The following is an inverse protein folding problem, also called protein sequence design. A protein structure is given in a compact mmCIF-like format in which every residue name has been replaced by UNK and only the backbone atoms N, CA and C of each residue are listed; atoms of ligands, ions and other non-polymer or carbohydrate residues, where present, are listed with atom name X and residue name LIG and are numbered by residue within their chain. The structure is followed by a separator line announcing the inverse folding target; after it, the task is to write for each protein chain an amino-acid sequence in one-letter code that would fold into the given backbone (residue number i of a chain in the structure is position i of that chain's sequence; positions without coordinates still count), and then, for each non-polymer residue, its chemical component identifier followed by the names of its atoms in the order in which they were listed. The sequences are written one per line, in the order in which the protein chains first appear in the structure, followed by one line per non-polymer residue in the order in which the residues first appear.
data_IF_300387508163
#
_entry.id   IF_300387508163
#
_cell.length_a   1.000
_cell.length_b   1.000
_cell.length_c   1.000
_cell.angle_alpha   90.00
_cell.angle_beta   90.00
_cell.angle_gamma   90.00
#
_symmetry.space_group_name_H-M   'P 1'
#
loop_
_entity.id
_entity.type
_entity.pdbx_description
1 polymer ?
#
# COMPACT_ATOMS: atom_id res chain seq x y z
N UNK A 1 -27.79 -9.34 -60.07
CA UNK A 1 -26.90 -8.07 -58.85
C UNK A 1 -26.87 -8.34 -57.98
N UNK A 2 -25.57 -8.55 -56.77
CA UNK A 2 -25.23 -8.51 -55.83
C UNK A 2 -25.24 -7.24 -55.12
N UNK A 3 -25.92 -7.13 -54.25
CA UNK A 3 -26.23 -6.25 -53.19
C UNK A 3 -24.74 -6.87 -51.66
N UNK A 4 -23.63 -6.13 -51.83
CA UNK A 4 -23.08 -6.70 -50.15
C UNK A 4 -23.67 -5.66 -49.03
N UNK A 5 -24.18 -5.86 -48.58
CA UNK A 5 -24.21 -4.78 -47.45
C UNK A 5 -23.39 -5.17 -45.73
N UNK A 6 -22.02 -4.09 -46.18
CA UNK A 6 -21.30 -3.83 -45.52
C UNK A 6 -21.93 -3.64 -43.79
N UNK A 7 -21.76 -4.51 -42.77
CA UNK A 7 -22.36 -4.47 -41.56
C UNK A 7 -20.91 -3.23 -41.12
N UNK A 8 -21.40 -1.87 -40.33
CA UNK A 8 -20.01 -1.60 -39.96
C UNK A 8 -19.75 -2.19 -38.28
N UNK A 9 -18.71 -2.66 -37.89
CA UNK A 9 -18.48 -2.69 -36.19
C UNK A 9 -18.04 -1.84 -35.65
N UNK A 10 -19.29 -1.57 -34.96
CA UNK A 10 -19.24 -0.79 -33.58
C UNK A 10 -17.80 -1.19 -32.61
N UNK A 11 -16.69 -0.58 -33.31
CA UNK A 11 -15.83 -0.44 -32.29
C UNK A 11 -16.36 0.26 -30.64
N UNK A 12 -16.69 -0.55 -29.93
CA UNK A 12 -16.78 -0.55 -28.41
C UNK A 12 -15.96 -0.07 -28.01
N UNK A 13 -15.28 1.71 -28.05
CA UNK A 13 -14.39 2.23 -27.43
C UNK A 13 -14.50 1.96 -25.96
N UNK A 14 -14.03 1.26 -25.51
CA UNK A 14 -14.00 1.23 -23.74
C UNK A 14 -13.62 2.30 -23.16
N UNK A 15 -14.62 3.32 -23.00
CA UNK A 15 -14.15 4.43 -22.16
C UNK A 15 -13.12 3.76 -20.93
N UNK A 16 -11.76 4.24 -20.83
CA UNK A 16 -10.63 3.96 -19.88
C UNK A 16 -12.09 4.64 -19.01
N UNK A 17 -12.09 4.38 -18.02
CA UNK A 17 -13.02 5.34 -16.61
C UNK A 17 -11.82 5.27 -15.91
N UNK A 18 -11.12 6.62 -15.87
CA UNK A 18 -10.39 7.48 -15.64
C UNK A 18 -11.00 7.96 -14.19
N UNK A 19 -10.87 7.00 -13.50
CA UNK A 19 -11.52 7.57 -11.70
C UNK A 19 -10.69 8.16 -11.64
N UNK A 20 -11.56 9.24 -10.90
CA UNK A 20 -11.40 10.77 -10.13
C UNK A 20 -10.08 10.37 -9.38
N UNK A 21 -9.04 10.94 -9.72
CA UNK A 21 -7.70 11.16 -8.76
C UNK A 21 -8.32 11.07 -6.99
N UNK A 22 -8.11 10.63 -5.85
CA UNK A 22 -8.21 11.03 -5.33
C UNK A 22 -6.92 12.22 -5.28
N UNK A 23 -7.15 13.00 -4.26
CA UNK A 23 -6.04 14.28 -4.52
C UNK A 23 -4.48 13.62 -4.78
N UNK A 24 -3.68 13.90 -4.91
CA UNK A 24 -2.48 13.49 -5.42
C UNK A 24 -1.55 13.50 -4.11
N UNK A 25 -1.62 11.78 -3.71
CA UNK A 25 -1.14 11.60 -2.00
C UNK A 25 -0.28 10.32 -2.09
N UNK A 26 1.05 10.34 -1.36
CA UNK A 26 1.75 9.57 -1.28
C UNK A 26 1.33 8.20 -0.11
N UNK A 27 1.35 6.99 -0.17
CA UNK A 27 0.98 6.40 1.37
C UNK A 27 2.48 5.26 1.26
N UNK A 28 2.44 5.99 2.30
CA UNK A 28 4.19 5.30 2.78
C UNK A 28 4.06 4.45 3.93
N UNK A 29 4.66 3.67 4.79
CA UNK A 29 4.58 3.42 6.47
C UNK A 29 5.54 4.54 7.45
N UNK A 30 4.85 4.87 8.57
CA UNK A 30 5.54 5.82 9.46
C UNK A 30 6.62 5.04 10.04
N UNK A 31 7.85 5.34 11.02
CA UNK A 31 8.94 4.46 11.75
C UNK A 31 8.17 3.06 12.60
N UNK A 32 7.09 2.98 13.10
CA UNK A 32 6.05 1.86 14.09
C UNK A 32 5.22 0.67 12.44
N UNK A 33 5.57 1.08 11.35
CA UNK A 33 4.80 0.37 10.24
C UNK A 33 3.25 0.85 10.29
N UNK A 34 3.17 1.78 10.46
CA UNK A 34 1.31 2.24 10.33
C UNK A 34 1.16 2.98 8.86
N UNK A 35 0.08 2.62 8.69
CA UNK A 35 -0.20 3.41 6.89
C UNK A 35 -0.30 5.20 7.20
N UNK A 36 0.56 6.16 6.22
CA UNK A 36 0.79 7.02 6.59
C UNK A 36 0.27 8.05 4.86
N UNK A 37 -0.54 8.20 5.09
CA UNK A 37 -0.87 9.14 3.63
C UNK A 37 -0.29 10.97 3.91
N UNK A 38 0.22 10.77 2.68
CA UNK A 38 0.92 12.13 2.47
C UNK A 38 0.91 12.93 1.67
N UNK A 39 0.62 14.30 1.56
CA UNK A 39 -0.04 15.29 0.60
C UNK A 39 -1.79 15.17 1.46
N UNK A 40 -2.10 14.75 1.96
CA UNK A 40 -3.65 14.81 3.08
C UNK A 40 -3.18 14.29 4.43
N UNK A 41 -4.55 15.24 5.19
CA UNK A 41 -5.14 14.61 6.53
C UNK A 41 -5.53 13.56 6.36
N UNK A 42 -6.70 13.21 5.45
CA UNK A 42 -7.13 12.08 4.73
C UNK A 42 -6.66 10.84 4.96
N UNK A 43 -7.32 9.46 4.89
CA UNK A 43 -7.19 8.27 4.40
C UNK A 43 -6.78 8.71 3.59
N UNK A 44 -6.36 8.53 2.17
CA UNK A 44 -6.78 8.37 0.73
C UNK A 44 -6.96 6.95 0.29
N UNK A 45 -7.11 5.97 1.19
CA UNK A 45 -7.11 4.89 1.24
C UNK A 45 -8.62 4.12 1.13
N UNK A 46 -9.71 5.09 1.61
CA UNK A 46 -10.82 5.23 2.35
C UNK A 46 -11.56 4.87 0.60
N UNK A 47 -10.92 5.53 -0.27
CA UNK A 47 -11.83 5.51 -1.45
C UNK A 47 -11.32 4.48 -2.47
N UNK A 48 -10.98 3.18 -1.92
CA UNK A 48 -10.39 1.84 -2.29
C UNK A 48 -11.77 1.53 -2.59
N UNK A 49 -11.82 0.43 -3.66
CA UNK A 49 -12.90 -0.32 -3.84
C UNK A 49 -12.78 -1.57 -2.73
N UNK A 50 -13.84 -2.37 -2.19
CA UNK A 50 -13.74 -4.20 -1.66
C UNK A 50 -13.27 -4.87 -2.51
N UNK A 51 -12.12 -5.57 -2.20
CA UNK A 51 -11.99 -6.93 -3.36
C UNK A 51 -12.32 -7.68 -2.58
N UNK A 52 -12.31 -9.11 -2.77
CA UNK A 52 -13.15 -10.37 -2.83
C UNK A 52 -11.71 -11.25 -2.37
N UNK A 53 -10.37 -10.70 -2.40
CA UNK A 53 -9.32 -11.02 -1.59
C UNK A 53 -9.23 -11.57 -0.32
N UNK A 54 -9.26 -12.38 0.34
CA UNK A 54 -9.34 -13.26 2.17
C UNK A 54 -7.62 -12.48 2.52
N UNK A 55 -7.88 -12.36 3.68
CA UNK A 55 -6.60 -12.07 4.18
C UNK A 55 -5.31 -12.81 4.28
N UNK A 56 -5.33 -14.06 4.26
CA UNK A 56 -4.21 -14.90 3.61
C UNK A 56 -4.19 -14.89 2.47
N UNK A 57 -4.96 -14.51 1.22
CA UNK A 57 -4.35 -14.49 -0.15
C UNK A 57 -3.98 -13.24 -0.55
N UNK A 58 -4.20 -11.94 0.71
CA UNK A 58 -3.32 -10.67 1.00
C UNK A 58 -1.96 -10.71 1.49
N UNK A 59 -1.66 -11.28 2.52
CA UNK A 59 -0.62 -11.43 2.56
C UNK A 59 0.12 -12.65 1.37
N UNK A 60 -0.42 -13.10 1.00
CA UNK A 60 0.14 -13.89 -0.29
C UNK A 60 0.77 -12.54 -1.29
N UNK A 61 -0.17 -12.15 -1.42
CA UNK A 61 -0.24 -11.21 -2.75
C UNK A 61 1.11 -10.35 -2.25
N UNK A 62 1.32 -9.46 -1.05
CA UNK A 62 2.55 -8.96 -0.34
C UNK A 62 3.75 -9.38 -0.60
N UNK A 63 3.60 -10.84 -0.48
CA UNK A 63 4.91 -11.29 -0.34
C UNK A 63 5.53 -11.82 -1.73
N UNK A 64 4.34 -11.68 -2.86
CA UNK A 64 4.94 -11.91 -4.13
C UNK A 64 5.58 -10.57 -4.51
N UNK A 65 5.36 -9.51 -3.88
CA UNK A 65 5.01 -7.77 -4.62
C UNK A 65 6.51 -7.46 -3.57
N UNK A 66 6.72 -7.84 -2.22
CA UNK A 66 7.32 -6.95 -1.85
C UNK A 66 8.99 -7.66 -1.48
N UNK A 67 8.54 -9.17 -1.05
CA UNK A 67 9.76 -9.95 -0.66
C UNK A 67 10.40 -10.96 -1.71
N UNK A 68 9.33 -11.54 -2.14
CA UNK A 68 9.80 -12.85 -3.18
C UNK A 68 11.07 -12.20 -4.52
N UNK A 69 10.98 -10.93 -4.49
CA UNK A 69 12.13 -10.50 -5.37
C UNK A 69 13.75 -10.04 -4.93
N UNK A 70 13.37 -10.48 -3.03
CA UNK A 70 14.29 -10.16 -2.28
C UNK A 70 14.57 -8.78 -1.82
N UNK A 71 13.40 -7.85 -1.74
CA UNK A 71 12.92 -6.79 -1.75
C UNK A 71 13.97 -5.54 -2.33
N UNK A 72 13.63 -5.24 -3.76
CA UNK A 72 14.18 -4.59 -4.82
C UNK A 72 13.22 -4.20 -5.67
N UNK A 73 13.51 -2.83 -5.84
CA UNK A 73 12.49 -2.06 -6.68
C UNK A 73 12.31 -2.04 -8.20
N UNK A 74 13.24 -3.33 -8.60
CA UNK A 74 12.63 -3.79 -10.43
C UNK A 74 12.24 -5.26 -10.01
N UNK A 75 12.32 -5.58 -8.76
CA UNK A 75 11.90 -7.14 -9.01
C UNK A 75 10.09 -6.62 -7.99
N UNK A 76 9.91 -5.60 -7.61
CA UNK A 76 8.94 -5.12 -7.18
C UNK A 76 8.08 -4.70 -8.43
N UNK A 77 8.43 -3.80 -9.05
CA UNK A 77 7.94 -2.83 -10.67
C UNK A 77 7.69 -4.03 -11.68
N UNK A 78 8.68 -5.99 -11.41
CA UNK A 78 7.94 -6.48 -12.64
C UNK A 78 7.04 -7.95 -11.97
N UNK A 79 6.77 -7.73 -10.13
CA UNK A 79 6.11 -8.42 -9.67
C UNK A 79 4.59 -7.74 -9.76
N UNK A 80 4.84 -6.26 -9.79
CA UNK A 80 3.76 -5.71 -10.07
C UNK A 80 2.59 -5.69 -11.45
N UNK A 81 3.54 -5.80 -12.61
CA UNK A 81 2.61 -6.15 -13.75
C UNK A 81 2.14 -7.76 -13.49
N UNK A 82 2.27 -8.68 -12.78
CA UNK A 82 1.45 -9.77 -13.13
C UNK A 82 0.52 -9.62 -13.18
N UNK A 83 -0.68 -10.25 -13.63
CA UNK A 83 -1.83 -10.12 -14.35
C UNK A 83 -3.04 -10.58 -12.99
N UNK A 84 -2.38 -11.22 -12.03
CA UNK A 84 -3.40 -11.78 -10.89
C UNK A 84 -4.06 -10.63 -10.35
N UNK A 85 -3.34 -9.61 -9.76
CA UNK A 85 -3.88 -8.31 -9.16
C UNK A 85 -4.26 -6.97 -10.43
N UNK A 86 -3.99 -7.32 -11.39
CA UNK A 86 -4.33 -5.99 -12.27
C UNK A 86 -3.88 -4.78 -12.10
N UNK A 87 -2.92 -4.56 -11.91
CA UNK A 87 -2.09 -3.34 -11.09
C UNK A 87 -1.76 -2.26 -12.73
N UNK A 88 -1.77 -1.22 -12.57
CA UNK A 88 -1.60 -0.28 -13.23
C UNK A 88 -0.90 1.00 -13.17
N UNK A 89 0.36 0.86 -13.61
CA UNK A 89 1.50 1.87 -13.25
C UNK A 89 0.43 3.57 -13.36
N UNK A 90 0.74 3.95 -12.05
CA UNK A 90 0.70 5.26 -11.98
C UNK A 90 1.40 6.61 -11.20
N UNK A 91 2.16 7.10 -11.98
CA UNK A 91 2.54 8.51 -11.40
C UNK A 91 1.91 9.64 -10.34
N UNK A 92 1.85 9.59 -9.04
CA UNK A 92 1.85 10.26 -8.08
C UNK A 92 2.65 11.41 -8.01
N UNK A 93 1.87 12.87 -8.33
CA UNK A 93 2.71 14.38 -8.29
C UNK A 93 2.36 15.29 -6.93
N UNK A 94 3.50 15.63 -5.87
CA UNK A 94 3.06 16.44 -4.93
C UNK A 94 3.55 17.51 -5.43
N UNK A 95 2.63 18.81 -5.83
CA UNK A 95 2.91 19.56 -6.11
C UNK A 95 3.75 21.06 -5.06
N UNK A 96 4.62 22.15 -5.64
CA UNK A 96 5.87 22.42 -4.30
C UNK A 96 4.99 23.29 -3.66
N UNK A 97 5.10 23.55 -2.27
CA UNK A 97 4.60 24.21 -1.40
C UNK A 97 5.84 24.85 -0.46
N UNK A 98 5.86 26.41 -0.94
CA UNK A 98 6.56 27.59 -0.47
C UNK A 98 8.06 27.24 -0.77
N UNK A 99 9.28 26.66 0.25
CA UNK A 99 10.28 26.03 0.36
C UNK A 99 10.47 24.71 -0.62
N UNK A 100 9.27 23.92 -0.32
CA UNK A 100 9.42 22.61 -0.54
C UNK A 100 9.37 22.02 -1.80
N UNK A 101 10.16 21.65 -2.33
CA UNK A 101 10.29 21.19 -3.88
C UNK A 101 8.75 20.25 -4.03
N UNK A 102 8.72 20.21 -5.27
CA UNK A 102 7.73 18.95 -5.86
C UNK A 102 8.12 17.70 -5.58
N UNK A 103 7.37 16.70 -5.34
CA UNK A 103 7.69 15.45 -5.45
C UNK A 103 7.33 14.75 -5.74
N UNK A 104 7.63 13.38 -6.48
CA UNK A 104 6.76 12.39 -7.77
C UNK A 104 7.41 10.97 -6.89
N UNK A 105 6.40 10.18 -7.11
CA UNK A 105 6.74 8.79 -6.91
C UNK A 105 6.20 7.83 -7.69
N UNK A 106 6.45 6.84 -8.29
CA UNK A 106 5.78 5.44 -9.18
C UNK A 106 4.97 4.76 -7.94
N UNK A 107 3.72 4.53 -8.47
CA UNK A 107 2.67 3.55 -7.65
C UNK A 107 2.22 2.82 -8.58
N UNK A 108 1.54 1.34 -8.26
CA UNK A 108 0.86 0.41 -8.88
C UNK A 108 -0.44 0.42 -8.26
N UNK A 109 -1.38 0.51 -9.11
CA UNK A 109 -3.04 0.73 -8.70
C UNK A 109 -4.25 -0.22 -9.49
N UNK A 110 -4.95 -0.62 -8.59
CA UNK A 110 -6.00 -1.11 -8.81
C UNK A 110 -6.98 -1.07 -8.21
N UNK A 111 -8.32 -1.20 -8.73
CA UNK A 111 -9.90 -0.61 -7.79
C UNK A 111 -9.51 -0.55 -5.99
N UNK A 112 -8.86 -1.84 -5.84
CA UNK A 112 -9.14 -2.32 -4.44
C UNK A 112 -7.40 -2.54 -3.67
N UNK A 113 -6.56 -2.06 -4.68
CA UNK A 113 -5.06 -1.88 -3.75
C UNK A 113 -4.27 -0.69 -4.69
N UNK A 114 -3.81 -0.61 -4.08
CA UNK A 114 -2.40 0.58 -3.90
C UNK A 114 -1.12 -0.27 -2.85
N UNK A 115 -0.05 -0.43 -4.46
CA UNK A 115 1.14 -0.62 -3.81
C UNK A 115 2.49 0.28 -4.62
N UNK A 116 3.41 0.36 -3.76
CA UNK A 116 4.77 1.55 -3.93
C UNK A 116 5.74 0.88 -3.26
N UNK A 117 6.73 1.44 -3.71
CA UNK A 117 7.95 1.78 -3.64
C UNK A 117 8.62 2.69 -3.07
N UNK A 118 9.41 2.91 -1.99
CA UNK A 118 10.10 4.48 -1.37
C UNK A 118 11.31 3.73 -1.46
N UNK A 119 12.72 4.56 -1.74
CA UNK A 119 14.00 4.70 -1.81
C UNK A 119 14.16 5.24 -0.72
N UNK A 120 13.39 5.94 0.14
CA UNK A 120 14.25 6.63 1.41
C UNK A 120 14.09 8.09 1.62
N UNK A 121 14.11 8.49 -0.10
CA UNK A 121 14.23 9.92 -0.28
C UNK A 121 13.44 11.13 0.01
N UNK A 122 13.55 11.99 1.38
CA UNK A 122 12.49 12.58 2.22
C UNK A 122 12.80 14.23 1.49
N UNK A 123 13.10 14.41 0.45
CA UNK A 123 13.74 15.90 0.04
C UNK A 123 11.90 15.82 -1.01
N UNK A 124 11.18 17.11 -0.71
CA UNK A 124 10.37 17.28 -1.20
C UNK A 124 8.99 17.06 -0.32
N UNK A 125 9.36 16.38 0.95
CA UNK A 125 8.32 16.19 1.49
C UNK A 125 7.98 16.81 3.38
N UNK A 126 8.93 17.35 3.59
CA UNK A 126 8.86 18.44 4.36
C UNK A 126 8.02 19.23 4.59
N UNK A 127 7.30 19.27 6.08
CA UNK A 127 5.79 19.96 6.10
C UNK A 127 4.52 19.58 5.04
N UNK A 128 4.96 18.53 4.60
CA UNK A 128 3.10 18.11 3.67
C UNK A 128 2.36 17.75 5.04
N UNK A 129 1.20 17.66 5.00
CA UNK A 129 0.05 17.45 5.36
C UNK A 129 0.45 16.05 5.23
N UNK A 130 0.21 15.06 6.74
CA UNK A 130 0.03 14.11 6.55
C UNK A 130 -1.50 13.19 7.68
N UNK A 131 -1.68 12.01 7.37
CA UNK A 131 -2.84 11.50 7.95
C UNK A 131 -2.06 9.97 8.43
N UNK A 132 -1.93 9.70 9.93
CA UNK A 132 -1.52 8.44 9.96
C UNK A 132 -2.48 7.63 10.61
N UNK A 133 -3.07 6.61 9.81
CA UNK A 133 -3.94 5.58 10.18
C UNK A 133 -3.58 4.49 11.64
N UNK A 134 -3.90 4.91 12.53
CA UNK A 134 -3.98 3.71 13.84
C UNK A 134 -5.31 3.55 14.18
N UNK A 135 -5.69 2.11 14.36
CA UNK A 135 -7.00 1.44 15.10
C UNK A 135 -8.05 1.78 14.61
N UNK A 136 -8.38 2.78 13.42
CA UNK A 136 -9.59 3.49 13.31
C UNK A 136 -9.76 4.83 13.53
N UNK A 137 -8.67 5.15 13.97
CA UNK A 137 -8.41 6.91 14.12
C UNK A 137 -7.16 7.44 13.02
N UNK A 138 -7.47 8.71 12.64
CA UNK A 138 -6.44 9.22 12.14
C UNK A 138 -5.83 10.34 12.44
N UNK A 139 -4.46 10.28 12.74
CA UNK A 139 -3.84 11.18 13.43
C UNK A 139 -3.10 12.10 12.22
N UNK A 140 -3.57 13.37 12.42
CA UNK A 140 -3.03 14.31 11.12
C UNK A 140 -1.95 15.21 11.73
N UNK A 141 -1.04 15.41 11.13
CA UNK A 141 0.29 16.38 11.27
C UNK A 141 0.97 16.93 9.94
N UNK A 142 1.98 17.55 10.08
CA UNK A 142 2.69 17.29 9.33
C UNK A 142 4.27 16.47 8.81
N UNK A 143 4.66 16.27 7.56
CA UNK A 143 5.87 15.58 8.06
C UNK A 143 7.37 16.21 8.63
N UNK A 144 7.61 14.89 9.20
CA UNK A 144 8.65 15.76 10.13
C UNK A 144 9.97 15.09 9.54
N UNK A 145 11.13 14.91 9.95
CA UNK A 145 12.30 14.02 10.10
C UNK A 145 11.76 12.68 10.53
N UNK A 146 12.37 11.26 10.21
CA UNK A 146 12.16 10.22 10.61
C UNK A 146 10.38 9.61 10.70
N UNK A 147 9.24 10.44 10.00
CA UNK A 147 8.29 10.35 10.33
C UNK A 147 8.23 8.65 9.24
N UNK A 148 8.96 8.51 8.08
CA UNK A 148 9.04 7.22 7.76
C UNK A 148 10.49 6.91 7.70
N UNK A 149 10.74 5.46 8.00
CA UNK A 149 12.45 5.32 7.64
C UNK A 149 12.75 4.57 6.89
N UNK A 150 13.68 4.89 6.65
CA UNK A 150 14.70 3.37 5.59
C UNK A 150 13.93 3.27 4.18
N UNK A 151 14.07 2.64 3.10
CA UNK A 151 13.57 2.08 1.86
C UNK A 151 12.34 1.47 2.65
N UNK A 152 11.40 1.22 1.85
CA UNK A 152 10.11 0.89 1.93
C UNK A 152 9.27 0.52 0.56
N UNK A 153 8.59 -0.77 0.51
CA UNK A 153 7.54 -1.41 -0.11
C UNK A 153 6.22 -1.50 0.69
N UNK A 154 5.58 -0.66 0.24
CA UNK A 154 4.19 -0.86 1.06
C UNK A 154 3.04 -1.11 -0.01
N UNK A 155 1.81 -1.94 0.76
CA UNK A 155 0.64 -2.72 0.12
C UNK A 155 -0.33 -2.13 0.97
N UNK A 156 -1.18 -1.48 0.23
CA UNK A 156 -2.84 -1.09 1.31
C UNK A 156 -3.65 -1.77 0.04
N UNK A 157 -4.60 -2.82 0.62
CA UNK A 157 -5.73 -3.51 0.07
C UNK A 157 -7.17 -3.14 0.91
N UNK A 158 -8.29 -2.88 0.35
CA UNK A 158 -9.34 -2.69 0.71
C UNK A 158 -10.31 -4.21 0.86
N UNK A 159 -10.28 -5.09 1.84
CA UNK A 159 -10.74 -6.51 1.49
C UNK A 159 -12.26 -6.27 2.33
N UNK A 160 -13.32 -6.83 1.81
CA UNK A 160 -14.72 -7.13 1.72
C UNK A 160 -15.29 -7.79 3.19
N UNK A 161 -14.29 -8.54 3.58
CA UNK A 161 -14.19 -8.92 5.36
C UNK A 161 -12.20 -9.08 5.23
N UNK A 162 -12.17 -8.72 6.78
CA UNK A 162 -11.04 -9.57 7.27
C UNK A 162 -11.47 -10.81 8.57
N UNK A 163 -12.06 -11.76 8.04
CA UNK A 163 -12.56 -12.48 9.05
C UNK A 163 -11.57 -13.71 9.42
N UNK A 164 -10.28 -13.25 8.49
CA UNK A 164 -9.15 -14.57 9.00
C UNK A 164 -7.86 -13.70 9.56
N UNK A 165 -8.06 -12.77 10.37
CA UNK A 165 -6.80 -11.96 10.75
C UNK A 165 -6.30 -12.91 11.62
N UNK A 166 -6.09 -13.84 12.53
CA UNK A 166 -5.59 -14.80 12.99
C UNK A 166 -4.57 -15.60 12.15
N UNK A 167 -5.50 -16.32 11.22
CA UNK A 167 -4.41 -16.99 9.50
C UNK A 167 -3.35 -16.13 9.14
N UNK A 168 -4.02 -14.77 8.40
CA UNK A 168 -3.06 -13.74 8.08
C UNK A 168 -2.08 -13.48 8.71
N UNK A 169 -1.64 -13.34 9.97
CA UNK A 169 -0.67 -13.03 10.77
C UNK A 169 0.09 -14.29 10.84
N UNK A 170 -0.31 -15.07 11.01
CA UNK A 170 0.13 -16.32 10.83
C UNK A 170 0.53 -16.91 9.84
N UNK A 171 0.05 -16.11 8.40
CA UNK A 171 0.59 -16.89 6.97
C UNK A 171 1.45 -15.37 7.36
N UNK A 172 1.57 -14.37 7.50
CA UNK A 172 2.82 -13.40 7.22
C UNK A 172 4.29 -13.85 8.46
N UNK A 173 3.56 -14.49 9.43
CA UNK A 173 4.82 -15.40 10.37
C UNK A 173 5.43 -16.00 9.96
N UNK A 174 4.61 -17.38 8.95
CA UNK A 174 5.61 -17.95 7.88
C UNK A 174 6.18 -17.17 6.77
N UNK A 175 5.86 -16.51 6.49
CA UNK A 175 6.31 -15.81 5.10
C UNK A 175 7.98 -14.96 5.47
N UNK A 176 8.05 -14.58 6.62
CA UNK A 176 8.99 -13.57 7.27
C UNK A 176 9.81 -14.55 7.93
N UNK A 177 9.61 -15.97 8.45
CA UNK A 177 10.26 -16.72 9.08
C UNK A 177 10.92 -16.12 10.53
N UNK A 178 10.44 -15.01 10.74
CA UNK A 178 10.95 -14.01 11.35
C UNK A 178 10.07 -14.23 13.66
N UNK A 179 11.31 -13.54 14.01
CA UNK A 179 10.29 -13.48 15.91
C UNK A 179 9.53 -12.65 15.68
N UNK A 180 8.60 -12.23 16.14
CA UNK A 180 7.74 -11.50 16.13
C UNK A 180 8.14 -10.69 16.90
N UNK A 181 8.41 -9.18 16.74
CA UNK A 181 8.05 -8.44 18.12
C UNK A 181 7.19 -7.94 18.29
N UNK A 182 6.20 -8.07 17.69
CA UNK A 182 4.74 -7.68 18.26
C UNK A 182 3.59 -8.64 16.97
N UNK A 183 2.49 -8.95 17.81
CA UNK A 183 1.52 -9.54 17.08
C UNK A 183 0.17 -8.86 18.17
N UNK A 184 -1.04 -8.11 17.90
CA UNK A 184 -1.81 -7.74 18.12
C UNK A 184 -3.46 -8.09 17.53
N UNK A 185 -4.49 -9.12 17.62
CA UNK A 185 -5.14 -9.55 17.13
C UNK A 185 -6.66 -9.04 17.60
N UNK A 186 -7.53 -8.30 17.33
CA UNK A 186 -8.46 -7.49 18.22
C UNK A 186 -10.13 -8.06 16.87
N UNK A 187 -11.06 -8.22 17.30
CA UNK A 187 -12.50 -8.06 16.41
C UNK A 187 -12.21 -7.29 15.61
N UNK A 188 -12.15 -5.80 16.07
CA UNK A 188 -12.25 -4.40 15.10
C UNK A 188 -10.83 -4.09 14.41
N UNK A 189 -9.34 -4.67 14.69
CA UNK A 189 -8.29 -3.99 14.26
C UNK A 189 -7.38 -5.19 14.47
N UNK A 190 -6.53 -5.30 13.83
CA UNK A 190 -4.91 -6.54 14.08
C UNK A 190 -3.92 -5.22 13.41
N UNK A 191 -3.04 -5.12 14.44
CA UNK A 191 -1.38 -5.33 13.99
C UNK A 191 -0.50 -5.83 14.54
N UNK A 192 1.03 -5.52 13.43
CA UNK A 192 2.19 -6.93 14.39
C UNK A 192 3.16 -6.49 13.16
N UNK A 193 4.40 -6.86 13.56
CA UNK A 193 5.72 -6.61 13.07
C UNK A 193 6.72 -8.12 13.39
N UNK A 194 7.29 -8.21 12.36
CA UNK A 194 8.54 -9.56 12.74
C UNK A 194 9.63 -8.64 12.29
N UNK A 195 11.05 -8.71 12.27
CA UNK A 195 12.05 -8.91 11.86
C UNK A 195 12.24 -9.62 11.15
N UNK A 196 12.95 -9.70 10.00
CA UNK A 196 13.74 -10.96 8.77
C UNK A 196 14.60 -11.21 9.39
N UNK A 197 14.87 -12.43 9.64
CA UNK A 197 16.00 -13.04 10.01
C UNK A 197 17.58 -12.84 9.44
N UNK A 198 18.48 -12.12 10.29
CA UNK A 198 20.35 -11.58 9.70
C UNK A 198 19.72 -10.65 8.59
N UNK A 199 18.76 -10.02 9.38
CA UNK A 199 18.38 -8.73 8.29
C UNK A 199 18.40 -7.39 9.06
N UNK A 200 18.18 -6.36 8.05
CA UNK A 200 17.45 -4.85 8.60
C UNK A 200 16.18 -4.71 8.49
N UNK A 201 15.71 -5.79 7.67
CA UNK A 201 14.38 -5.41 7.30
C UNK A 201 13.01 -5.96 8.30
N UNK A 202 12.40 -5.31 8.49
CA UNK A 202 11.04 -5.05 9.27
C UNK A 202 9.81 -5.29 8.23
N UNK A 203 9.33 -6.54 8.43
CA UNK A 203 7.71 -6.64 7.92
C UNK A 203 6.73 -6.15 9.21
N UNK A 204 5.86 -5.25 8.67
CA UNK A 204 4.69 -4.72 9.45
C UNK A 204 3.51 -5.04 9.04
N UNK A 205 2.25 -4.99 9.27
CA UNK A 205 0.74 -5.39 8.86
C UNK A 205 -0.04 -4.01 10.39
N UNK A 206 -0.96 -3.42 9.25
CA UNK A 206 -2.24 -3.01 10.28
C UNK A 206 -3.69 -3.29 9.67
N UNK A 207 -4.51 -3.51 10.36
CA UNK A 207 -5.81 -3.63 9.75
C UNK A 207 -6.65 -2.85 10.93
N UNK A 208 -7.51 -2.57 9.74
CA UNK A 208 -8.74 -1.26 10.66
C UNK A 208 -9.94 -1.70 9.78
N UNK A 209 -10.84 -1.25 10.84
CA UNK A 209 -12.40 -1.57 10.16
C UNK A 209 -12.77 -3.01 10.13
N UNK A 210 -11.93 -4.17 10.77
CA UNK A 210 -11.96 -5.78 10.42
C UNK A 210 -13.32 -5.80 11.22
N UNK A 211 -14.29 -5.36 11.81
CA UNK A 211 -15.61 -5.45 12.00
C UNK A 211 -16.82 -4.61 11.02
N UNK A 212 -15.96 -4.31 9.97
CA UNK A 212 -16.87 -3.31 9.04
C UNK A 212 -16.98 -4.74 7.65
N UNK A 213 -17.67 -4.73 7.24
CA UNK A 213 -18.05 -4.96 5.74
C UNK A 213 -17.25 -4.37 4.37
N UNK A 214 -16.17 -3.60 4.86
CA UNK A 214 -14.60 -3.10 4.08
C UNK A 214 -13.62 -3.32 5.16
N UNK A 215 -12.63 -3.85 5.22
CA UNK A 215 -11.73 -4.07 6.29
C UNK A 215 -10.42 -3.06 5.29
N UNK A 216 -9.88 -2.42 6.15
CA UNK A 216 -8.56 -1.78 5.21
C UNK A 216 -7.15 -2.75 5.63
N UNK A 217 -6.17 -3.15 4.91
CA UNK A 217 -5.26 -3.98 5.41
C UNK A 217 -4.04 -3.31 4.92
N UNK A 218 -3.46 -2.86 5.58
CA UNK A 218 -1.83 -2.50 5.14
C UNK A 218 -0.64 -3.42 4.97
N UNK A 219 0.24 -3.56 4.65
CA UNK A 219 1.29 -4.42 4.79
C UNK A 219 2.59 -3.49 4.47
N UNK A 220 4.02 -3.70 5.08
CA UNK A 220 4.89 -2.92 4.74
C UNK A 220 6.18 -3.68 4.96
N UNK A 221 7.07 -3.67 3.84
CA UNK A 221 8.94 -4.03 4.50
C UNK A 221 9.23 -2.61 4.67
N UNK A 222 10.21 -2.29 5.87
CA UNK A 222 10.59 -1.44 5.80
C UNK A 222 12.30 -1.95 5.81
N UNK A 223 13.25 -0.86 5.40
CA UNK A 223 14.57 -0.92 5.87
C UNK A 223 15.19 -0.55 7.15
N UNK A 224 15.25 -0.60 8.46
CA UNK A 224 15.47 -0.12 9.27
C UNK A 224 16.33 -0.04 9.77
N UNK A 225 17.70 0.13 8.73
CA UNK A 225 19.04 0.42 9.14
C UNK A 225 19.22 1.86 9.96
N UNK A 226 20.08 2.18 10.76
CA UNK A 226 20.59 3.26 11.83
C UNK A 226 18.93 3.94 11.96
N UNK A 227 17.82 3.30 12.01
CA UNK A 227 16.40 3.77 12.73
C UNK A 227 16.90 3.76 14.04
N UNK A 228 17.13 4.95 14.62
CA UNK A 228 16.93 4.82 16.74
C UNK A 228 15.79 5.08 16.98
N UNK A 229 16.21 4.28 18.44
CA UNK A 229 14.75 3.71 18.98
C UNK A 229 13.92 4.81 19.02
#
# INVERSE_FOLDING_TARGET
MRFAVILPALLSASAALAQASPGATIILSDRYGRPMTVGSQDDARDALQSGALSGVAAADAFHALCLAGGFKPEAFAQAAQAPALKLQAQKVELEPIGKTPAYAQDRFVAPGIVASWWDGNEVGLKNRAIGIRDRGAVVASGYGPFKAVGRQCNVSMKLAQAGDLQAMADRIGAITLGTPEKIVVKPKWADGSWMIPNSTLRVSFAIVDADKPAALVHFTVQDIEGAKP
#
